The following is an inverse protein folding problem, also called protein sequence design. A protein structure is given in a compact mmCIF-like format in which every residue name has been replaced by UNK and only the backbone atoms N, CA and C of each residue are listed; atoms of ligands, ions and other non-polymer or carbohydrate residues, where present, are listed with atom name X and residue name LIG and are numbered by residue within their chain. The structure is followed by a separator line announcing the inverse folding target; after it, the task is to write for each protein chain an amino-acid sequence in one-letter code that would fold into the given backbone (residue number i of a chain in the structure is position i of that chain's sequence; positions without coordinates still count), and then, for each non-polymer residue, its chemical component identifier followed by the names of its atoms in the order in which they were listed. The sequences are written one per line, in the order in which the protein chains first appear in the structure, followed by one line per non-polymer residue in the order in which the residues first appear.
data_IF_458617420615
#
_entry.id   IF_458617420615
#
_cell.length_a   1.000
_cell.length_b   1.000
_cell.length_c   1.000
_cell.angle_alpha   90.00
_cell.angle_beta   90.00
_cell.angle_gamma   90.00
#
_symmetry.space_group_name_H-M   'P 1'
#
loop_
_entity.id
_entity.type
_entity.pdbx_description
1 polymer ?
#
# COMPACT_ATOMS: atom_id res chain seq x y z
N UNK A 1 -33.08 17.16 -1.68
CA UNK A 1 -32.11 16.32 -2.15
C UNK A 1 -31.36 16.88 -3.24
N UNK A 2 -29.77 17.07 -2.85
CA UNK A 2 -29.33 17.79 -3.81
C UNK A 2 -27.84 15.92 -4.04
N UNK A 3 -28.74 15.61 -5.41
CA UNK A 3 -27.75 14.27 -5.70
C UNK A 3 -26.26 14.86 -5.76
N UNK A 4 -25.19 14.73 -4.89
CA UNK A 4 -24.22 14.60 -4.89
C UNK A 4 -23.64 13.71 -5.71
N UNK A 5 -23.20 13.67 -6.69
CA UNK A 5 -22.20 13.29 -7.61
C UNK A 5 -21.03 12.86 -7.14
N UNK A 6 -21.05 11.38 -6.73
CA UNK A 6 -19.17 11.07 -5.95
C UNK A 6 -18.11 10.82 -6.91
N UNK A 7 -17.61 11.67 -6.33
CA UNK A 7 -16.01 11.68 -7.37
C UNK A 7 -15.43 10.93 -7.36
N UNK A 8 -15.63 9.63 -6.59
CA UNK A 8 -15.52 8.30 -7.21
C UNK A 8 -15.53 7.36 -6.20
N UNK A 9 -15.32 6.64 -6.91
CA UNK A 9 -15.44 4.74 -6.03
C UNK A 9 -14.28 4.77 -5.31
N UNK A 10 -13.87 4.24 -4.37
CA UNK A 10 -12.87 3.77 -3.34
C UNK A 10 -12.91 2.47 -3.49
N UNK A 11 -11.87 1.38 -3.37
CA UNK A 11 -11.95 -0.28 -2.87
C UNK A 11 -11.52 -0.22 -1.55
N UNK A 12 -11.65 -0.63 -0.60
CA UNK A 12 -11.19 -1.32 0.34
C UNK A 12 -10.96 -2.80 0.16
N UNK A 13 -9.48 -3.55 0.10
CA UNK A 13 -9.79 -4.82 0.09
C UNK A 13 -8.80 -5.03 2.10
N UNK A 14 -9.68 -5.48 2.60
CA UNK A 14 -9.65 -5.26 4.19
C UNK A 14 -10.66 -7.26 4.64
N UNK A 15 -9.35 -8.31 4.99
CA UNK A 15 -10.23 -8.96 5.30
C UNK A 15 -10.82 -9.37 7.14
N UNK A 16 -10.17 -8.21 7.86
CA UNK A 16 -11.11 -8.03 9.20
C UNK A 16 -12.45 -7.44 8.92
N UNK A 17 -13.12 -7.83 9.42
CA UNK A 17 -14.39 -7.08 9.48
C UNK A 17 -14.74 -6.02 10.61
N UNK A 18 -14.01 -5.63 12.02
CA UNK A 18 -13.99 -5.05 12.56
C UNK A 18 -13.06 -4.08 12.08
N UNK A 19 -12.25 -3.80 11.31
CA UNK A 19 -11.23 -3.26 10.34
C UNK A 19 -12.25 -2.38 9.36
N UNK A 20 -13.03 -3.46 8.52
CA UNK A 20 -13.87 -2.83 7.53
C UNK A 20 -15.14 -1.94 8.05
N UNK A 21 -15.44 -2.15 9.14
CA UNK A 21 -16.74 -1.61 10.05
C UNK A 21 -16.17 -0.48 10.36
N UNK A 22 -14.50 -0.31 11.03
CA UNK A 22 -13.97 0.75 11.57
C UNK A 22 -13.72 1.74 10.48
N UNK A 23 -13.24 1.49 9.05
CA UNK A 23 -13.16 2.06 7.97
C UNK A 23 -14.24 2.87 7.23
N UNK A 24 -15.75 2.14 7.11
CA UNK A 24 -16.66 2.70 6.89
C UNK A 24 -17.01 3.86 7.73
N UNK A 25 -17.28 3.54 8.53
CA UNK A 25 -17.40 4.71 9.71
C UNK A 25 -16.89 5.48 9.93
N UNK A 26 -15.13 5.77 9.79
CA UNK A 26 -14.61 6.96 9.14
C UNK A 26 -14.69 7.62 7.92
N UNK A 27 -15.85 6.93 6.86
CA UNK A 27 -16.25 7.50 5.55
C UNK A 27 -17.70 8.15 5.75
N UNK A 28 -17.93 7.39 6.61
CA UNK A 28 -19.62 7.85 7.32
C UNK A 28 -19.96 9.09 7.82
N UNK A 29 -18.71 8.96 8.73
CA UNK A 29 -18.33 11.01 9.57
C UNK A 29 -18.16 11.68 8.52
N UNK A 30 -17.70 11.67 7.53
CA UNK A 30 -17.58 12.63 7.05
C UNK A 30 -18.47 13.32 6.33
N UNK A 31 -19.09 14.13 6.36
CA UNK A 31 -20.56 14.88 5.67
C UNK A 31 -19.67 15.10 3.99
N UNK A 32 -18.56 15.40 3.93
CA UNK A 32 -18.24 16.34 2.86
C UNK A 32 -17.82 14.91 2.02
N UNK A 33 -17.64 14.00 2.33
CA UNK A 33 -16.98 12.74 1.48
C UNK A 33 -17.69 12.46 0.60
N UNK A 34 -17.33 13.39 -0.84
CA UNK A 34 -17.52 12.66 -2.43
C UNK A 34 -17.49 11.23 -2.50
N UNK A 35 -16.65 10.34 -1.87
CA UNK A 35 -15.90 9.28 -2.47
C UNK A 35 -17.15 7.99 -1.89
N UNK A 36 -17.09 6.93 -2.44
CA UNK A 36 -18.43 5.84 -2.22
C UNK A 36 -17.58 4.91 -2.01
N UNK A 37 -17.37 4.11 -0.51
CA UNK A 37 -16.69 3.15 -0.69
C UNK A 37 -16.86 2.24 -0.94
N UNK A 38 -16.42 0.84 -1.35
CA UNK A 38 -16.78 -0.32 -1.37
C UNK A 38 -15.72 -1.08 -0.82
N UNK A 39 -15.99 -2.44 0.07
CA UNK A 39 -15.38 -3.07 0.87
C UNK A 39 -15.11 -4.39 0.32
N UNK A 40 -14.10 -4.85 0.18
CA UNK A 40 -13.78 -6.25 -0.67
C UNK A 40 -13.01 -6.84 0.71
N UNK A 41 -13.47 -8.85 0.52
CA UNK A 41 -12.72 -9.18 1.37
C UNK A 41 -11.04 -10.46 1.09
N UNK A 42 -11.76 -10.22 0.09
CA UNK A 42 -10.15 -9.97 -0.96
C UNK A 42 -9.78 -9.91 -2.19
N UNK A 43 -8.09 -9.99 -2.91
CA UNK A 43 -8.31 -9.54 -4.02
C UNK A 43 -8.92 -10.09 -5.84
N UNK A 44 -9.54 -10.87 -5.26
CA UNK A 44 -10.38 -11.56 -6.24
C UNK A 44 -11.53 -11.23 -6.19
N UNK A 45 -11.88 -10.65 -5.11
CA UNK A 45 -13.32 -10.31 -5.10
C UNK A 45 -13.03 -8.63 -5.86
N UNK A 46 -12.21 -8.03 -5.87
CA UNK A 46 -11.90 -6.52 -6.12
C UNK A 46 -11.82 -6.69 -7.59
N UNK A 47 -10.70 -7.55 -7.86
CA UNK A 47 -10.33 -7.65 -9.18
C UNK A 47 -11.76 -7.95 -10.57
N UNK A 48 -12.87 -8.51 -10.03
CA UNK A 48 -14.45 -8.72 -10.40
C UNK A 48 -15.16 -7.63 -10.76
N UNK A 49 -14.41 -7.04 -9.12
CA UNK A 49 -15.48 -5.71 -9.53
C UNK A 49 -15.17 -4.53 -10.22
N UNK A 50 -13.48 -4.81 -10.52
CA UNK A 50 -13.16 -3.75 -11.75
C UNK A 50 -13.83 -3.66 -12.89
N UNK A 51 -13.86 -5.18 -13.35
CA UNK A 51 -14.64 -5.37 -14.90
C UNK A 51 -15.92 -3.86 -14.81
N UNK A 52 -16.50 -4.30 -13.67
CA UNK A 52 -17.86 -3.50 -14.02
C UNK A 52 -17.94 -2.04 -13.56
N UNK A 53 -17.14 -1.46 -12.64
CA UNK A 53 -17.20 -0.33 -11.79
C UNK A 53 -15.67 0.10 -12.06
N UNK A 54 -15.79 1.71 -12.58
CA UNK A 54 -14.15 1.82 -11.85
C UNK A 54 -14.03 2.80 -11.13
N UNK A 55 -12.94 2.19 -10.66
CA UNK A 55 -12.41 2.69 -8.89
C UNK A 55 -11.00 3.64 -9.49
N UNK A 56 -11.15 5.03 -8.60
CA UNK A 56 -10.58 6.15 -8.38
C UNK A 56 -9.15 5.49 -7.61
N UNK A 57 -9.23 4.98 -6.36
CA UNK A 57 -8.65 4.97 -5.26
C UNK A 57 -8.59 3.47 -4.86
N UNK A 58 -7.34 2.83 -4.93
CA UNK A 58 -7.51 0.99 -4.23
C UNK A 58 -7.04 1.45 -2.47
N UNK A 59 -7.41 1.06 -1.27
CA UNK A 59 -6.69 1.00 0.21
C UNK A 59 -6.34 -0.74 0.09
N UNK A 60 -5.02 -0.81 0.31
CA UNK A 60 -4.89 -1.74 0.44
C UNK A 60 -4.34 -2.66 1.55
N UNK A 61 -5.24 -3.13 2.94
CA UNK A 61 -4.75 -3.28 4.28
C UNK A 61 -3.54 -4.55 3.83
N UNK A 62 -2.50 -4.32 4.80
CA UNK A 62 -2.03 -5.40 4.45
C UNK A 62 -2.18 -6.43 5.74
N UNK A 63 -1.87 -7.64 5.43
CA UNK A 63 -2.06 -8.71 6.55
C UNK A 63 -0.81 -9.02 7.39
N UNK A 64 -1.01 -9.18 8.58
CA UNK A 64 0.20 -9.70 9.60
C UNK A 64 1.09 -10.71 8.94
N UNK A 65 0.34 -12.23 7.85
CA UNK A 65 0.39 -13.01 7.33
C UNK A 65 1.70 -12.48 5.84
N UNK A 66 2.99 -13.51 6.33
CA UNK A 66 3.82 -13.15 5.17
C UNK A 66 3.53 -13.29 3.64
N UNK A 67 3.06 -14.10 3.26
CA UNK A 67 2.67 -14.92 2.18
C UNK A 67 1.44 -14.06 1.48
N UNK A 68 0.65 -13.70 2.33
CA UNK A 68 -0.60 -12.68 2.17
C UNK A 68 0.24 -11.37 1.95
N UNK A 69 0.79 -10.35 2.62
CA UNK A 69 1.74 -9.15 2.54
C UNK A 69 2.74 -9.22 1.23
N UNK A 70 3.07 -10.31 0.84
CA UNK A 70 4.09 -10.72 -0.36
C UNK A 70 3.05 -10.20 -1.82
N UNK A 71 1.99 -11.12 -1.56
CA UNK A 71 0.73 -11.11 -2.86
C UNK A 71 0.10 -9.94 -3.29
N UNK A 72 -0.04 -9.26 -1.81
CA UNK A 72 -0.34 -7.53 -1.76
C UNK A 72 0.14 -7.08 -2.61
N UNK A 73 1.57 -6.81 -2.14
CA UNK A 73 2.33 -5.66 -2.43
C UNK A 73 2.85 -6.12 -4.24
N UNK A 74 2.99 -7.08 -4.54
CA UNK A 74 3.06 -7.54 -5.82
C UNK A 74 1.98 -6.93 -6.71
N UNK A 75 0.50 -7.58 -6.29
CA UNK A 75 -0.46 -7.09 -6.71
C UNK A 75 -0.64 -5.42 -6.87
N UNK A 76 -0.09 -4.34 -6.30
CA UNK A 76 -0.03 -3.56 -5.86
C UNK A 76 1.33 -2.81 -6.95
N UNK A 77 1.89 -3.71 -7.07
CA UNK A 77 3.05 -3.21 -8.16
C UNK A 77 2.42 -3.76 -9.62
N UNK A 78 1.52 -5.06 -10.02
CA UNK A 78 1.02 -4.90 -11.12
C UNK A 78 0.07 -3.88 -11.44
N UNK A 79 -0.94 -3.72 -10.33
CA UNK A 79 -1.64 -2.22 -10.60
C UNK A 79 -0.96 -1.44 -11.12
N UNK A 80 0.15 -0.77 -10.51
CA UNK A 80 0.90 0.38 -10.87
C UNK A 80 1.12 0.63 -12.24
N UNK A 81 1.17 -0.43 -13.36
CA UNK A 81 1.59 -0.88 -14.75
C UNK A 81 0.37 -0.89 -15.20
N UNK A 82 -0.48 -1.79 -14.83
CA UNK A 82 -2.16 -1.92 -15.49
C UNK A 82 -2.74 -0.68 -15.59
N UNK A 83 -2.70 -0.35 -14.29
CA UNK A 83 -4.08 0.96 -13.90
C UNK A 83 -3.19 1.89 -13.45
N UNK A 84 -2.19 2.80 -13.95
CA UNK A 84 -1.53 3.53 -13.56
C UNK A 84 -2.13 4.91 -12.70
N UNK A 85 -4.03 5.05 -13.54
CA UNK A 85 -4.43 6.53 -12.92
C UNK A 85 -5.16 6.04 -11.66
N UNK A 86 -5.43 4.55 -11.06
CA UNK A 86 -5.77 4.39 -10.01
C UNK A 86 -4.94 4.67 -8.97
N UNK A 87 -5.06 5.13 -7.68
CA UNK A 87 -4.59 5.53 -6.47
C UNK A 87 -3.87 4.12 -5.79
N UNK A 88 -2.90 4.26 -5.18
CA UNK A 88 -2.71 2.95 -4.54
C UNK A 88 -2.40 3.52 -3.08
N UNK A 89 -3.20 3.36 -1.93
CA UNK A 89 -2.71 3.33 -0.90
C UNK A 89 -2.77 2.42 -0.13
N UNK A 90 -1.75 1.85 1.26
CA UNK A 90 -1.63 0.91 1.64
C UNK A 90 -2.12 1.44 3.18
N UNK A 91 -2.38 0.46 4.06
CA UNK A 91 -3.05 0.58 5.37
C UNK A 91 -1.88 -0.19 5.92
N UNK A 92 -0.89 -0.34 7.07
CA UNK A 92 -0.15 -0.93 7.65
C UNK A 92 -0.58 -1.42 9.35
N UNK A 93 -0.03 -2.39 10.09
CA UNK A 93 -0.30 -2.69 11.36
C UNK A 93 0.15 -1.66 12.10
N UNK A 94 1.04 -1.15 12.10
CA UNK A 94 1.88 -0.10 12.62
C UNK A 94 2.90 1.32 12.04
N UNK A 95 3.33 1.73 13.22
CA UNK A 95 4.29 2.88 12.25
C UNK A 95 5.37 2.58 11.64
N UNK A 96 6.13 1.25 12.30
CA UNK A 96 7.49 1.30 11.73
C UNK A 96 7.54 0.21 10.45
N UNK A 97 6.31 -0.37 10.51
CA UNK A 97 6.08 -1.13 9.07
C UNK A 97 5.45 -0.16 8.50
N UNK A 98 4.61 1.07 8.52
CA UNK A 98 4.50 1.71 7.51
C UNK A 98 5.07 2.65 6.85
N UNK A 99 6.82 3.10 7.64
CA UNK A 99 7.64 3.64 7.15
C UNK A 99 8.47 2.61 6.30
N UNK A 100 8.26 1.67 6.39
CA UNK A 100 9.20 0.06 5.93
C UNK A 100 8.78 -0.04 4.65
N UNK A 101 7.40 0.14 4.64
CA UNK A 101 6.49 -0.15 3.48
C UNK A 101 6.31 1.19 2.30
N UNK A 102 6.62 2.33 2.98
CA UNK A 102 7.20 4.02 2.16
C UNK A 102 8.69 3.88 1.25
N UNK A 103 9.11 3.01 2.27
CA UNK A 103 10.45 3.04 1.61
C UNK A 103 10.73 1.78 0.85
N UNK A 104 10.38 0.62 0.99
CA UNK A 104 10.73 -0.39 0.11
C UNK A 104 10.03 -0.78 -0.63
N UNK A 105 8.77 -0.15 -0.73
CA UNK A 105 7.47 -0.53 -1.73
C UNK A 105 8.54 -1.03 -2.88
N UNK A 106 7.57 -2.35 -3.75
CA UNK A 106 8.12 -2.25 -5.18
C UNK A 106 7.51 -1.27 -6.47
N UNK A 107 6.81 -0.60 -5.58
CA UNK A 107 6.37 0.42 -6.75
C UNK A 107 5.91 1.84 -5.64
N UNK A 108 6.15 2.86 -6.37
CA UNK A 108 5.51 4.01 -5.79
C UNK A 108 4.28 3.89 -5.46
N UNK A 109 4.33 4.05 -4.08
CA UNK A 109 2.71 4.14 -3.46
C UNK A 109 1.79 6.09 -3.18
N UNK A 110 0.88 6.31 -3.26
CA UNK A 110 -0.27 7.48 -3.19
C UNK A 110 -0.03 7.59 -2.10
N UNK A 111 -0.25 6.68 -1.02
CA UNK A 111 0.29 6.48 0.93
C UNK A 111 0.34 5.57 1.07
N UNK A 112 0.70 5.50 2.49
CA UNK A 112 0.64 4.01 3.54
C UNK A 112 0.00 5.11 4.78
N UNK A 113 -0.95 4.61 5.62
CA UNK A 113 -1.29 4.91 6.55
C UNK A 113 -1.00 3.71 7.50
N UNK A 114 -1.47 3.92 9.15
CA UNK A 114 -0.78 3.03 10.00
C UNK A 114 -1.99 2.73 10.92
N UNK A 115 -2.37 1.48 11.25
CA UNK A 115 -3.68 1.21 12.06
C UNK A 115 -3.20 2.05 13.73
N UNK A 116 -2.26 1.94 14.21
CA UNK A 116 -1.44 2.43 15.13
C UNK A 116 -1.93 3.84 15.18
N UNK A 117 -2.27 4.59 14.62
CA UNK A 117 -2.95 6.23 14.36
C UNK A 117 -3.61 6.38 15.22
N UNK A 118 -3.85 7.58 15.95
CA UNK A 118 -5.28 8.11 16.10
C UNK A 118 -5.92 7.99 15.51
N UNK A 119 -7.36 7.66 15.59
CA UNK A 119 -8.70 8.23 14.45
C UNK A 119 -8.44 9.31 13.76
N UNK A 120 -8.42 10.50 14.35
CA UNK A 120 -8.55 11.71 13.87
C UNK A 120 -7.29 11.53 13.18
N UNK A 121 -6.09 11.52 13.17
CA UNK A 121 -4.91 11.26 12.41
C UNK A 121 -4.77 10.68 11.12
N UNK A 122 -5.35 9.19 11.48
CA UNK A 122 -6.18 8.63 10.49
C UNK A 122 -7.17 8.89 9.36
N UNK A 123 -7.89 9.59 10.02
CA UNK A 123 -8.96 10.41 8.79
C UNK A 123 -8.45 11.93 8.42
N UNK A 124 -7.73 12.56 9.11
CA UNK A 124 -7.13 13.77 8.30
C UNK A 124 -6.13 12.86 7.18
N UNK A 125 -5.18 12.17 7.51
CA UNK A 125 -4.47 12.12 6.50
C UNK A 125 -4.96 11.58 5.39
N UNK A 126 -5.95 10.30 5.65
CA UNK A 126 -7.22 9.64 4.70
C UNK A 126 -7.66 10.54 3.78
N UNK A 127 -8.28 11.81 4.19
CA UNK A 127 -8.50 12.65 3.35
C UNK A 127 -8.01 13.88 2.54
N UNK A 128 -7.15 14.09 3.33
CA UNK A 128 -5.76 14.59 2.40
C UNK A 128 -5.29 13.99 1.22
N UNK A 129 -4.86 12.60 1.82
CA UNK A 129 -4.69 11.83 0.86
C UNK A 129 -5.71 11.55 -0.83
N UNK A 130 -7.18 11.35 -0.22
CA UNK A 130 -8.34 11.20 -1.17
C UNK A 130 -8.45 12.23 -1.78
N UNK A 131 -7.66 13.79 -1.37
CA UNK A 131 -8.34 15.33 -2.16
C UNK A 131 -7.31 15.69 -2.62
N UNK A 132 -6.01 15.35 -2.23
CA UNK A 132 -4.64 15.30 -3.17
C UNK A 132 -4.72 15.26 -4.26
N UNK A 133 -4.12 15.94 -5.58
CA UNK A 133 -4.24 16.15 -6.84
C UNK A 133 -3.01 15.30 -7.35
N UNK A 134 -3.51 14.16 -7.99
CA UNK A 134 -2.03 13.36 -8.26
C UNK A 134 -1.24 13.77 -9.25
N UNK A 135 0.33 14.63 -9.15
CA UNK A 135 0.61 14.55 -10.02
C UNK A 135 1.67 13.54 -10.03
N UNK A 136 1.20 12.62 -10.59
CA UNK A 136 2.44 11.80 -11.64
C UNK A 136 3.35 11.70 -12.47
N UNK A 137 4.14 13.19 -12.27
CA UNK A 137 5.40 13.48 -12.81
C UNK A 137 6.25 12.64 -13.04
N UNK A 138 6.90 12.33 -13.55
CA UNK A 138 8.81 11.85 -14.06
C UNK A 138 9.67 12.15 -12.57
N UNK A 139 9.09 13.47 -12.38
CA UNK A 139 10.09 13.76 -11.58
C UNK A 139 10.03 13.57 -10.21
N UNK A 140 8.38 12.70 -10.10
CA UNK A 140 7.97 12.41 -8.61
C UNK A 140 8.44 10.86 -8.42
N UNK A 141 8.67 9.98 -9.78
CA UNK A 141 9.55 8.48 -9.64
C UNK A 141 11.18 8.71 -9.88
N UNK A 142 11.30 9.61 -9.80
CA UNK A 142 13.27 10.00 -10.03
C UNK A 142 13.16 10.33 -8.76
N UNK A 143 12.39 11.13 -8.03
CA UNK A 143 12.59 11.06 -6.84
C UNK A 143 12.68 10.69 -5.87
N UNK A 144 11.77 9.49 -6.03
CA UNK A 144 11.62 7.96 -4.98
C UNK A 144 12.67 7.13 -5.69
N UNK A 145 13.29 7.05 -6.83
CA UNK A 145 14.66 6.57 -6.97
C UNK A 145 15.78 6.97 -6.25
N UNK A 146 15.76 8.43 -6.31
CA UNK A 146 16.98 9.21 -5.72
C UNK A 146 17.19 9.19 -4.08
N UNK A 147 15.88 8.70 -3.52
CA UNK A 147 15.70 8.87 -2.16
C UNK A 147 15.86 7.40 -1.10
N UNK A 148 16.04 6.37 -2.33
CA UNK A 148 15.85 5.06 -2.11
C UNK A 148 17.89 4.67 -2.44
N UNK A 149 18.40 5.82 -3.16
CA UNK A 149 19.61 5.22 -3.28
C UNK A 149 20.45 5.83 -2.32
N UNK A 150 20.61 6.44 -1.45
CA UNK A 150 21.43 7.61 -0.78
C UNK A 150 22.00 6.76 0.43
N UNK A 151 21.32 5.70 1.26
CA UNK A 151 21.73 5.38 2.41
C UNK A 151 22.16 3.33 2.43
N UNK A 152 21.23 2.95 2.08
CA UNK A 152 21.40 1.46 1.46
C UNK A 152 22.56 0.97 0.07
N UNK A 153 22.85 -0.06 0.36
CA UNK A 153 23.41 -0.33 -0.75
C UNK A 153 22.80 -1.27 -1.76
N UNK A 154 22.74 -1.33 -3.02
CA UNK A 154 21.84 -2.19 -3.82
C UNK A 154 21.51 -3.37 -3.30
N UNK A 155 22.58 -4.00 -2.92
CA UNK A 155 21.67 -5.68 -2.30
C UNK A 155 21.52 -5.65 -1.10
N UNK A 156 21.75 -4.53 -0.24
CA UNK A 156 20.68 -4.69 1.23
C UNK A 156 19.24 -3.78 0.83
N UNK A 157 19.68 -3.46 -0.15
CA UNK A 157 18.06 -2.55 -0.51
C UNK A 157 17.25 -3.97 -1.18
N UNK A 158 17.59 -4.84 -2.02
CA UNK A 158 17.03 -5.60 -2.44
C UNK A 158 16.56 -6.91 -1.53
N UNK A 159 17.46 -6.77 -0.55
CA UNK A 159 17.28 -7.94 0.76
C UNK A 159 15.91 -6.97 1.59
N UNK A 160 16.12 -6.14 1.88
CA UNK A 160 15.06 -5.50 3.02
C UNK A 160 13.80 -5.10 1.70
N UNK A 161 13.73 -5.08 0.46
CA UNK A 161 12.53 -5.15 -0.39
C UNK A 161 11.87 -6.61 -0.31
N UNK A 162 12.75 -7.70 -0.12
CA UNK A 162 12.63 -9.03 0.05
C UNK A 162 11.65 -9.14 0.88
N UNK A 163 12.07 -9.13 2.42
CA UNK A 163 11.75 -9.03 3.35
C UNK A 163 10.73 -8.52 3.84
N UNK A 164 10.55 -6.78 3.58
CA UNK A 164 8.88 -6.21 3.56
C UNK A 164 7.97 -7.40 2.58
N UNK A 165 8.51 -7.54 1.45
CA UNK A 165 7.41 -8.62 0.60
C UNK A 165 7.14 -9.96 1.30
N UNK A 166 7.49 -10.34 2.86
CA UNK A 166 7.30 -11.53 3.29
C UNK A 166 8.13 -12.56 2.84
N UNK A 167 9.33 -12.18 2.42
CA UNK A 167 10.16 -13.32 1.61
C UNK A 167 10.85 -13.55 3.51
N UNK A 168 11.06 -15.45 3.26
CA UNK A 168 12.03 -15.55 4.28
C UNK A 168 13.63 -15.45 3.96
N UNK A 169 14.70 -15.67 4.76
CA UNK A 169 16.05 -15.01 4.37
C UNK A 169 16.02 -16.54 3.77
N UNK A 170 15.76 -17.71 3.56
CA UNK A 170 16.23 -18.91 2.74
C UNK A 170 15.69 -18.45 1.45
N UNK A 171 14.36 -17.83 0.97
CA UNK A 171 13.90 -17.73 -0.11
C UNK A 171 14.30 -16.44 -0.57
N UNK A 172 15.66 -15.93 0.27
CA UNK A 172 15.77 -14.40 0.03
C UNK A 172 17.24 -14.77 -0.91
N UNK A 173 17.82 -15.65 -0.02
CA UNK A 173 19.26 -16.44 -0.44
C UNK A 173 19.17 -17.02 -2.07
N UNK A 174 18.21 -17.66 -1.82
CA UNK A 174 17.71 -18.75 -3.74
C UNK A 174 17.71 -17.35 -4.95
N UNK A 175 16.23 -16.18 -4.45
CA UNK A 175 16.16 -15.16 -5.02
C UNK A 175 17.53 -14.62 -6.03
N UNK A 176 18.27 -14.46 -4.75
CA UNK A 176 19.72 -13.69 -4.76
C UNK A 176 20.71 -14.32 -5.82
N UNK A 177 20.66 -15.74 -5.24
CA UNK A 177 21.46 -16.55 -5.88
C UNK A 177 22.91 -16.48 -4.68
N UNK A 178 22.97 -16.08 -3.16
CA UNK A 178 23.56 -15.63 -2.73
C UNK A 178 23.57 -16.74 -1.48
N UNK A 179 24.45 -17.05 -0.81
CA UNK A 179 24.78 -18.15 0.71
C UNK A 179 23.69 -16.97 1.65
N UNK A 180 22.87 -17.94 2.27
CA UNK A 180 22.23 -17.28 3.38
C UNK A 180 23.08 -16.73 4.37
N UNK A 181 24.01 -17.45 4.94
CA UNK A 181 25.19 -16.32 5.59
C UNK A 181 25.33 -15.14 5.08
N UNK A 182 25.53 -14.65 3.88
CA UNK A 182 26.00 -13.64 2.76
C UNK A 182 24.56 -12.53 3.53
N UNK A 183 23.56 -13.42 3.15
CA UNK A 183 21.94 -12.48 3.45
C UNK A 183 21.65 -12.35 4.87
N UNK A 184 22.38 -13.20 5.73
CA UNK A 184 22.28 -12.48 7.66
C UNK A 184 23.17 -11.33 7.56
N UNK A 185 24.42 -11.40 6.97
CA UNK A 185 25.44 -9.92 6.93
C UNK A 185 25.18 -9.51 6.65
N UNK A 186 24.81 -8.96 5.45
CA UNK A 186 23.82 -7.78 5.47
C UNK A 186 22.56 -7.09 6.25
N UNK A 187 21.70 -7.94 6.60
CA UNK A 187 20.70 -7.78 7.55
C UNK A 187 20.98 -6.61 9.12
N UNK A 188 22.13 -7.43 9.16
CA UNK A 188 22.72 -6.55 10.81
C UNK A 188 23.53 -5.62 10.17
N UNK A 189 23.84 -4.82 9.12
CA UNK A 189 24.57 -3.93 8.62
C UNK A 189 23.54 -2.28 8.12
N UNK A 190 22.32 -3.24 8.34
CA UNK A 190 21.18 -1.99 8.16
C UNK A 190 20.58 -1.68 9.65
#
# INVERSE_FOLDING_TARGET
MENRIAKGNVALIEKCVMSSIGMKSLFDAFPDCQYKLHIFPTQSAFQKAMLSTPFSVVIFSLSAMREDRRMGLAYLAEMAVNFPRVRRLVIADDDAEARLIDSLSPSPLDGVLSKASSLASLQEKLFLLLNSKREVTEHTLNLWYLNQSRMISPTEREILRFMSNGYSMPQIAVQLERNIKTIRAHKFNV
#
